data_IF_141853696211
#
_entry.id   IF_141853696211
#
_cell.length_a   1.000
_cell.length_b   1.000
_cell.length_c   1.000
_cell.angle_alpha   90.00
_cell.angle_beta   90.00
_cell.angle_gamma   90.00
#
_symmetry.space_group_name_H-M   'P 1'
#
loop_
_entity.id
_entity.type
_entity.pdbx_description
1 polymer ?
#
# COMPACT_ATOMS: atom_id res chain seq x y z
N UNK A 1 24.42 -3.54 -61.75
CA UNK A 1 24.09 -2.48 -61.23
C UNK A 1 22.87 -2.67 -60.29
N UNK A 2 22.96 -1.73 -58.72
CA UNK A 2 22.19 -2.09 -57.67
C UNK A 2 22.52 -3.04 -56.66
N UNK A 3 23.78 -3.29 -56.06
CA UNK A 3 23.47 -3.71 -54.09
C UNK A 3 24.62 -2.21 -53.69
N UNK A 4 23.52 -1.25 -53.64
CA UNK A 4 23.86 0.03 -52.31
C UNK A 4 22.83 0.59 -52.68
N UNK A 5 21.90 -0.05 -51.30
CA UNK A 5 20.82 0.92 -50.86
C UNK A 5 20.28 0.05 -49.43
N UNK A 6 20.95 -1.00 -48.96
CA UNK A 6 19.96 -1.87 -47.50
C UNK A 6 20.98 -1.72 -46.53
N UNK A 7 22.06 -0.66 -46.21
CA UNK A 7 22.65 -1.19 -44.72
C UNK A 7 23.01 0.06 -43.98
N UNK A 8 21.60 1.14 -44.32
CA UNK A 8 21.88 2.30 -43.78
C UNK A 8 20.80 2.89 -42.96
N UNK A 9 19.71 1.68 -42.82
CA UNK A 9 18.47 1.99 -42.32
C UNK A 9 18.38 1.60 -41.24
N UNK A 10 19.22 0.21 -40.34
CA UNK A 10 19.24 -0.30 -39.31
C UNK A 10 19.69 0.79 -37.63
N UNK A 11 20.46 1.71 -38.39
CA UNK A 11 21.58 2.54 -37.07
C UNK A 11 20.71 3.48 -36.87
N UNK A 12 19.37 3.64 -36.99
CA UNK A 12 18.71 5.02 -36.55
C UNK A 12 17.36 4.44 -35.67
N UNK A 13 17.56 3.21 -35.32
CA UNK A 13 16.42 2.63 -34.23
C UNK A 13 17.01 2.09 -33.22
N UNK A 14 18.31 2.68 -32.48
CA UNK A 14 18.70 1.84 -31.03
C UNK A 14 18.79 3.02 -30.08
N UNK A 15 19.14 4.23 -30.67
CA UNK A 15 19.08 5.69 -30.16
C UNK A 15 17.81 6.41 -29.33
N UNK A 16 16.96 5.76 -29.51
CA UNK A 16 15.66 6.13 -28.63
C UNK A 16 15.23 5.60 -27.91
N UNK A 17 15.74 4.36 -26.84
CA UNK A 17 15.32 4.22 -25.71
C UNK A 17 16.27 4.58 -24.73
N UNK A 18 16.19 6.04 -24.41
CA UNK A 18 17.08 6.32 -23.20
C UNK A 18 15.58 7.49 -23.10
N UNK A 19 15.33 7.33 -22.09
CA UNK A 19 14.34 8.48 -21.36
C UNK A 19 13.02 8.09 -21.37
N UNK A 20 12.71 7.13 -20.36
CA UNK A 20 11.70 7.02 -19.87
C UNK A 20 12.02 7.07 -18.29
N UNK A 21 11.91 8.60 -18.42
CA UNK A 21 12.09 8.78 -16.66
C UNK A 21 11.00 7.83 -16.13
N UNK A 22 11.51 6.62 -14.91
CA UNK A 22 10.81 6.17 -13.98
C UNK A 22 10.85 7.35 -12.51
N UNK A 23 9.58 7.63 -12.61
CA UNK A 23 9.33 8.43 -11.82
C UNK A 23 9.23 6.90 -10.58
N UNK A 24 10.46 7.14 -9.62
CA UNK A 24 10.62 5.92 -9.01
C UNK A 24 9.71 6.13 -7.64
N UNK A 25 8.66 5.55 -8.09
CA UNK A 25 7.77 5.31 -7.02
C UNK A 25 7.89 4.58 -5.89
N UNK A 26 7.29 5.66 -4.53
CA UNK A 26 8.10 4.96 -3.09
C UNK A 26 7.43 3.68 -3.56
N UNK A 27 8.30 2.64 -2.96
CA UNK A 27 7.89 1.44 -2.84
C UNK A 27 7.27 0.58 -1.71
N UNK A 28 7.24 1.64 -0.65
CA UNK A 28 6.80 1.31 0.89
C UNK A 28 7.54 0.57 1.50
N UNK A 29 7.17 0.56 3.06
CA UNK A 29 8.11 -0.15 3.71
C UNK A 29 7.12 -1.53 4.50
N UNK A 30 7.35 -2.46 4.64
CA UNK A 30 6.52 -3.40 5.08
C UNK A 30 6.37 -3.27 6.84
N UNK A 31 5.37 -2.94 6.95
CA UNK A 31 5.18 -3.11 8.37
C UNK A 31 4.74 -3.80 9.54
N UNK A 32 3.59 -4.62 8.94
CA UNK A 32 3.80 -6.17 9.17
C UNK A 32 3.72 -6.94 8.41
N UNK A 33 4.08 -8.18 8.30
CA UNK A 33 4.07 -9.44 7.14
C UNK A 33 3.46 -10.54 7.61
N UNK A 34 2.68 -10.69 7.12
CA UNK A 34 1.82 -12.06 6.91
C UNK A 34 0.78 -12.22 8.30
N UNK A 35 0.61 -11.35 9.34
CA UNK A 35 -0.15 -11.57 10.36
C UNK A 35 -1.89 -11.20 10.22
N UNK A 36 -2.33 -12.59 11.27
CA UNK A 36 -3.43 -12.33 11.57
C UNK A 36 -4.05 -10.96 12.27
N UNK A 37 -5.43 -10.62 12.25
CA UNK A 37 -5.95 -9.60 12.77
C UNK A 37 -6.73 -10.15 13.89
N UNK A 38 -5.93 -9.85 14.91
CA UNK A 38 -6.85 -10.26 16.34
C UNK A 38 -7.82 -9.09 16.82
N UNK A 39 -8.00 -7.83 16.51
CA UNK A 39 -8.98 -6.60 17.43
C UNK A 39 -9.32 -5.55 15.91
N UNK A 40 -9.90 -5.09 15.76
CA UNK A 40 -10.45 -4.03 14.64
C UNK A 40 -11.28 -2.96 15.78
N UNK A 41 -10.61 -1.69 16.15
CA UNK A 41 -11.56 -0.70 16.57
C UNK A 41 -11.79 0.21 15.78
N UNK A 42 -12.80 0.65 15.99
CA UNK A 42 -13.15 2.12 14.60
C UNK A 42 -13.81 3.23 15.77
N UNK A 43 -13.77 4.43 15.35
CA UNK A 43 -14.43 5.85 15.86
C UNK A 43 -13.68 6.45 16.57
N UNK A 44 -14.33 7.18 18.13
CA UNK A 44 -13.05 7.81 18.37
C UNK A 44 -12.48 7.39 19.21
N UNK A 45 -11.15 6.96 18.71
CA UNK A 45 -9.81 6.14 19.10
C UNK A 45 -8.92 7.17 19.86
N UNK A 46 -8.80 7.32 21.34
CA UNK A 46 -7.91 8.09 21.83
C UNK A 46 -6.20 8.10 22.18
N UNK A 47 -6.29 6.72 21.62
CA UNK A 47 -5.24 6.60 22.62
C UNK A 47 -4.11 5.48 21.01
N UNK A 48 -3.88 6.66 20.06
CA UNK A 48 -3.17 6.45 18.33
C UNK A 48 -2.53 7.39 18.26
N UNK A 49 -1.43 7.44 17.08
CA UNK A 49 -0.63 8.12 16.65
C UNK A 49 -1.72 8.58 15.66
N UNK A 50 -2.12 10.10 16.04
CA UNK A 50 -2.50 11.08 15.34
C UNK A 50 -3.95 11.53 16.44
N UNK A 51 -4.47 10.58 16.64
CA UNK A 51 -5.72 10.98 17.88
C UNK A 51 -6.80 10.21 17.21
N UNK A 52 -8.32 10.92 17.41
CA UNK A 52 -9.31 10.60 17.53
C UNK A 52 -9.94 10.27 16.09
N UNK A 53 -9.47 11.45 14.96
CA UNK A 53 -9.89 11.57 14.04
C UNK A 53 -11.54 12.41 13.94
N UNK A 54 -11.79 12.67 14.66
CA UNK A 54 -13.19 13.37 14.58
C UNK A 54 -14.33 12.03 14.68
N UNK A 55 -13.54 10.89 15.15
CA UNK A 55 -14.79 9.63 14.85
C UNK A 55 -14.64 8.75 13.62
N UNK A 56 -13.59 8.99 12.89
CA UNK A 56 -13.46 8.48 11.49
C UNK A 56 -12.31 7.66 11.75
N UNK A 57 -11.43 6.92 13.11
CA UNK A 57 -10.26 6.45 12.98
C UNK A 57 -10.57 5.40 13.05
N UNK A 58 -9.53 4.58 12.72
CA UNK A 58 -9.63 2.79 12.15
C UNK A 58 -8.57 2.62 13.23
N UNK A 59 -8.17 1.50 14.14
CA UNK A 59 -6.83 0.94 14.80
C UNK A 59 -7.02 -0.48 14.01
N UNK A 60 -5.94 -1.38 13.65
CA UNK A 60 -5.79 -2.61 13.55
C UNK A 60 -4.84 -3.17 14.04
N UNK A 61 -5.04 -4.14 15.33
CA UNK A 61 -4.11 -5.17 15.92
C UNK A 61 -4.04 -6.50 15.14
N UNK A 62 -2.82 -6.99 15.15
CA UNK A 62 -1.97 -7.97 14.74
C UNK A 62 -1.55 -9.10 15.53
N UNK A 63 -1.27 -10.37 15.18
CA UNK A 63 -1.09 -11.56 16.35
C UNK A 63 0.10 -11.20 16.31
N UNK A 64 1.09 -10.08 16.34
CA UNK A 64 2.40 -10.15 16.93
C UNK A 64 2.87 -8.96 18.18
N UNK A 65 1.30 -8.64 18.43
CA UNK A 65 0.72 -7.84 19.52
C UNK A 65 1.34 -5.86 18.91
N UNK A 66 1.46 -5.99 17.62
CA UNK A 66 1.45 -4.35 16.60
C UNK A 66 0.28 -4.56 16.96
N UNK A 67 0.06 -2.71 16.88
CA UNK A 67 -1.23 -2.25 16.62
C UNK A 67 -1.11 -0.81 15.60
N UNK A 68 -1.71 -0.94 14.35
CA UNK A 68 -1.75 0.72 13.38
C UNK A 68 -2.73 1.02 13.01
N UNK A 69 -2.70 2.25 13.29
CA UNK A 69 -4.14 3.29 12.88
C UNK A 69 -3.75 3.09 11.14
N UNK A 70 -5.06 3.12 10.50
CA UNK A 70 -4.79 3.73 9.21
C UNK A 70 -5.57 5.07 9.61
N UNK A 71 -4.62 6.39 8.96
CA UNK A 71 -4.64 7.61 9.02
C UNK A 71 -4.08 8.40 7.77
N UNK A 72 -5.26 9.68 8.03
CA UNK A 72 -4.55 10.54 6.90
C UNK A 72 -4.68 10.11 5.31
N UNK A 73 -5.80 10.51 4.93
CA UNK A 73 -6.05 10.22 3.32
C UNK A 73 -6.68 8.92 3.19
N UNK A 74 -6.79 8.15 4.08
CA UNK A 74 -6.97 6.91 4.00
C UNK A 74 -7.83 5.58 5.35
N UNK A 75 -8.31 6.66 6.18
CA UNK A 75 -9.02 6.20 7.23
C UNK A 75 -10.77 5.85 7.06
N UNK A 76 -11.82 6.04 7.81
CA UNK A 76 -12.84 5.79 7.55
C UNK A 76 -13.73 7.17 7.36
N UNK A 77 -13.21 8.47 6.84
CA UNK A 77 -13.83 9.55 6.00
C UNK A 77 -13.17 9.22 4.55
N UNK A 78 -12.46 8.60 4.16
CA UNK A 78 -12.09 8.37 2.66
C UNK A 78 -12.81 7.52 2.05
N UNK A 79 -12.74 7.80 0.98
CA UNK A 79 -13.23 6.39 0.13
C UNK A 79 -12.22 5.33 -0.20
N UNK A 80 -10.74 5.73 -0.50
CA UNK A 80 -9.76 4.29 -0.27
C UNK A 80 -9.96 4.02 1.28
N UNK A 81 -9.76 4.51 2.32
CA UNK A 81 -10.29 4.12 3.28
C UNK A 81 -11.03 3.14 4.07
N UNK A 82 -12.58 3.04 3.10
CA UNK A 82 -13.41 2.46 3.14
C UNK A 82 -12.85 1.70 2.69
N UNK A 83 -12.47 1.28 1.25
CA UNK A 83 -12.65 0.11 0.44
C UNK A 83 -11.36 -0.82 1.39
N UNK A 84 -10.16 -0.21 1.74
CA UNK A 84 -9.13 -1.11 3.14
C UNK A 84 -9.82 -1.46 4.27
N UNK A 85 -10.87 -0.73 4.49
CA UNK A 85 -11.59 -1.35 6.28
C UNK A 85 -12.22 -2.38 5.68
N UNK A 86 -13.08 -2.57 4.11
CA UNK A 86 -13.79 -3.47 3.94
C UNK A 86 -12.73 -5.13 3.71
N UNK A 87 -11.61 -4.65 3.42
CA UNK A 87 -10.60 -5.47 2.95
C UNK A 87 -10.36 -6.63 4.59
N UNK A 88 -10.00 -5.39 5.50
CA UNK A 88 -9.55 -5.54 6.99
C UNK A 88 -10.43 -6.75 7.54
N UNK A 89 -11.62 -6.06 7.28
CA UNK A 89 -13.17 -6.68 7.77
C UNK A 89 -13.07 -7.82 7.24
N UNK A 90 -12.96 -8.55 6.04
CA UNK A 90 -13.10 -9.52 5.47
C UNK A 90 -11.69 -10.46 6.02
N UNK A 91 -10.72 -10.20 5.78
CA UNK A 91 -9.52 -10.65 6.57
C UNK A 91 -9.54 -11.19 7.88
N UNK A 92 -10.20 -10.07 8.60
CA UNK A 92 -10.55 -10.90 9.80
C UNK A 92 -11.61 -11.70 10.47
N UNK A 93 -12.89 -11.88 10.07
CA UNK A 93 -13.57 -12.75 9.72
C UNK A 93 -13.09 -14.19 8.85
N UNK A 94 -12.41 -14.06 7.77
CA UNK A 94 -12.03 -15.38 7.42
C UNK A 94 -10.95 -15.98 7.86
N UNK A 95 -10.11 -15.46 9.02
CA UNK A 95 -9.17 -15.60 9.33
C UNK A 95 -7.61 -15.75 8.64
N UNK A 96 -7.53 -14.76 7.38
CA UNK A 96 -6.78 -14.58 6.78
C UNK A 96 -5.74 -13.56 7.09
N UNK A 97 -4.53 -14.36 6.61
CA UNK A 97 -2.92 -13.14 7.09
C UNK A 97 -3.38 -12.13 5.83
N UNK A 98 -2.93 -11.05 6.65
CA UNK A 98 -2.70 -9.96 5.69
C UNK A 98 -1.04 -9.22 6.12
N UNK A 99 -0.29 -8.69 4.98
CA UNK A 99 0.50 -7.54 4.81
C UNK A 99 0.14 -6.73 4.44
N UNK A 100 1.02 -5.17 5.29
CA UNK A 100 0.37 -3.93 5.13
C UNK A 100 1.80 -3.18 5.22
N UNK A 101 1.70 -2.03 4.21
CA UNK A 101 2.50 -1.17 4.19
C UNK A 101 2.36 0.52 3.87
N UNK A 102 3.24 0.98 4.27
CA UNK A 102 3.56 2.49 4.63
C UNK A 102 4.36 3.22 3.38
N UNK A 103 3.84 3.77 2.80
CA UNK A 103 4.18 4.65 1.84
C UNK A 103 4.22 6.42 1.90
N UNK A 104 3.95 6.65 2.93
CA UNK A 104 4.25 8.11 3.07
C UNK A 104 5.20 8.72 4.06
N UNK A 105 5.64 8.23 4.93
CA UNK A 105 6.62 8.38 6.11
C UNK A 105 7.98 7.27 5.84
N UNK A 106 7.23 6.14 5.81
CA UNK A 106 8.53 4.89 6.04
C UNK A 106 8.57 4.73 7.52
N UNK A 107 8.05 5.26 8.17
CA UNK A 107 8.58 4.69 9.56
C UNK A 107 7.24 3.96 10.80
N UNK A 108 6.40 3.17 9.40
CA UNK A 108 5.68 2.40 10.50
C UNK A 108 4.94 2.90 11.45
N UNK A 109 4.55 4.48 11.66
CA UNK A 109 3.60 5.04 12.56
C UNK A 109 1.68 4.87 11.75
N UNK A 110 1.40 4.29 11.01
CA UNK A 110 0.44 4.10 10.35
C UNK A 110 0.40 3.15 8.64
N UNK A 111 -0.49 2.87 8.23
CA UNK A 111 -0.55 2.05 6.93
C UNK A 111 -1.63 2.33 5.85
N UNK A 112 -1.19 2.49 4.94
CA UNK A 112 -2.08 3.23 3.33
C UNK A 112 -2.20 2.23 2.54
N UNK A 113 -1.72 0.88 2.38
CA UNK A 113 -1.20 -0.46 1.23
C UNK A 113 -1.88 -1.70 2.93
N UNK A 114 -2.71 -2.53 2.15
CA UNK A 114 -2.92 -4.12 2.38
C UNK A 114 -2.86 -4.92 1.57
N UNK A 115 -2.04 -6.03 2.19
CA UNK A 115 -2.61 -6.99 1.00
C UNK A 115 -3.02 -8.16 1.91
N UNK A 116 -4.14 -8.91 0.89
CA UNK A 116 -4.57 -10.31 1.38
C UNK A 116 -3.86 -11.16 0.66
N UNK A 117 -2.73 -12.23 1.22
CA UNK A 117 -2.40 -13.34 0.58
C UNK A 117 -2.97 -14.30 0.56
N UNK A 118 -3.23 -15.02 -0.82
CA UNK A 118 -3.75 -15.86 -1.37
C UNK A 118 -4.27 -17.09 -0.37
N UNK A 119 -5.33 -17.57 -0.51
CA UNK A 119 -5.53 -19.57 0.50
C UNK A 119 -4.06 -19.98 0.25
#
# INVERSE_FOLDING_TARGET
>A
MKKIALLTLFTLIISGQAMATSNKKNPGVVCIDNQLITQLEFGYITNIVAGPDNGSAVLVHFANGQSLPLNWYYNANDRQGKAMIDALTLAFFSQRKVTVKDHFKNDCDQFDHVILTSP
#
